data_IF_281428058643
#
_entry.id   IF_281428058643
#
_cell.length_a   1.000
_cell.length_b   1.000
_cell.length_c   1.000
_cell.angle_alpha   90.00
_cell.angle_beta   90.00
_cell.angle_gamma   90.00
#
_symmetry.space_group_name_H-M   'P 1'
#
loop_
_entity.id
_entity.type
_entity.pdbx_description
1 polymer ?
#
# COMPACT_ATOMS: atom_id res chain seq x y z
N UNK A 1 -8.62 -26.14 -6.28
CA UNK A 1 -8.25 -25.13 -5.79
C UNK A 1 -7.21 -24.29 -7.29
N UNK A 2 -7.81 -23.21 -7.91
CA UNK A 2 -6.71 -22.52 -8.52
C UNK A 2 -5.53 -21.89 -8.01
N UNK A 3 -4.39 -22.58 -8.66
CA UNK A 3 -2.97 -21.94 -7.94
C UNK A 3 -3.16 -20.68 -8.23
N UNK A 4 -2.87 -19.77 -7.03
CA UNK A 4 -2.57 -18.48 -7.09
C UNK A 4 -1.79 -17.92 -8.13
N UNK A 5 -2.05 -17.11 -8.67
CA UNK A 5 -1.43 -16.89 -9.95
C UNK A 5 -0.06 -15.40 -9.21
N UNK A 6 -0.30 -15.68 -7.81
CA UNK A 6 0.60 -14.51 -7.51
C UNK A 6 1.78 -14.16 -8.22
N UNK A 7 2.27 -13.39 -8.37
CA UNK A 7 3.86 -13.09 -8.70
C UNK A 7 4.14 -12.08 -7.81
N UNK A 8 5.69 -12.49 -8.18
CA UNK A 8 6.66 -11.02 -7.14
C UNK A 8 7.41 -11.02 -8.31
N UNK A 9 7.58 -9.58 -8.22
CA UNK A 9 8.13 -8.74 -9.50
C UNK A 9 8.87 -7.05 -8.69
N UNK A 10 10.00 -7.47 -9.07
CA UNK A 10 11.41 -6.03 -8.78
C UNK A 10 10.73 -4.74 -9.63
N UNK A 11 10.47 -3.92 -8.83
CA UNK A 11 10.30 -2.47 -9.43
C UNK A 11 11.16 -1.47 -8.68
N UNK A 12 11.93 -1.70 -8.36
CA UNK A 12 13.28 -0.30 -7.86
C UNK A 12 14.54 -1.29 -7.03
N UNK A 13 15.10 -0.82 -6.70
CA UNK A 13 16.59 -0.84 -5.57
C UNK A 13 15.69 -1.62 -4.34
N UNK A 14 15.75 -2.86 -4.42
CA UNK A 14 15.48 -3.81 -3.41
C UNK A 14 13.93 -3.83 -2.97
N UNK A 15 13.08 -3.32 -4.18
CA UNK A 15 11.46 -3.06 -3.92
C UNK A 15 10.73 -4.02 -5.04
N UNK A 16 10.04 -4.67 -4.02
CA UNK A 16 9.24 -5.63 -5.26
C UNK A 16 7.79 -5.40 -4.58
N UNK A 17 7.05 -5.94 -5.58
CA UNK A 17 5.71 -5.83 -5.98
C UNK A 17 5.48 -7.49 -5.99
N UNK A 18 4.68 -7.58 -5.04
CA UNK A 18 3.78 -8.57 -4.66
C UNK A 18 2.19 -8.69 -5.79
N UNK A 19 1.57 -8.98 -6.51
CA UNK A 19 0.78 -9.15 -7.73
C UNK A 19 -0.14 -10.46 -7.46
N UNK A 20 -1.50 -10.10 -6.56
CA UNK A 20 -2.76 -11.10 -6.63
C UNK A 20 -3.70 -10.34 -7.74
N UNK A 21 -3.75 -11.35 -9.03
CA UNK A 21 -4.73 -11.11 -9.90
C UNK A 21 -6.01 -11.70 -9.42
N UNK A 22 -7.16 -11.32 -9.06
CA UNK A 22 -8.27 -11.65 -9.01
C UNK A 22 -8.96 -11.47 -10.15
N UNK A 23 -9.74 -13.00 -10.66
CA UNK A 23 -10.30 -12.81 -12.10
C UNK A 23 -11.69 -12.81 -12.30
N UNK A 24 -11.93 -11.75 -13.24
CA UNK A 24 -13.49 -11.66 -13.81
C UNK A 24 -14.69 -12.49 -13.36
N UNK A 25 -14.46 -14.24 -13.32
CA UNK A 25 -15.57 -14.83 -12.57
C UNK A 25 -16.04 -14.44 -11.29
N UNK A 26 -14.57 -13.87 -10.15
CA UNK A 26 -14.69 -13.47 -8.99
C UNK A 26 -15.61 -12.15 -8.83
N UNK A 27 -14.70 -11.26 -9.19
CA UNK A 27 -15.56 -9.70 -8.94
C UNK A 27 -15.61 -9.42 -10.90
N UNK A 28 -16.55 -8.50 -11.38
CA UNK A 28 -17.21 -8.66 -12.49
C UNK A 28 -16.28 -7.53 -13.12
N UNK A 29 -15.45 -7.66 -14.50
CA UNK A 29 -14.58 -6.67 -14.92
C UNK A 29 -12.49 -6.97 -13.93
N UNK A 30 -12.69 -7.98 -13.26
CA UNK A 30 -10.96 -8.21 -12.57
C UNK A 30 -10.70 -7.42 -11.63
N UNK A 31 -10.10 -7.70 -10.99
CA UNK A 31 -9.18 -6.75 -10.13
C UNK A 31 -8.01 -7.69 -9.57
N UNK A 32 -7.16 -6.53 -8.44
CA UNK A 32 -6.41 -7.10 -8.44
C UNK A 32 -5.70 -6.54 -7.08
N UNK A 33 -4.78 -7.11 -6.03
CA UNK A 33 -3.92 -7.06 -4.65
C UNK A 33 -2.69 -7.25 -4.77
N UNK A 34 -2.30 -5.60 -4.32
CA UNK A 34 -0.64 -5.50 -4.68
C UNK A 34 -0.18 -5.32 -2.67
N UNK A 35 0.66 -6.08 -2.97
CA UNK A 35 1.62 -6.07 -1.11
C UNK A 35 3.17 -5.33 -1.90
N UNK A 36 3.74 -4.85 -1.39
CA UNK A 36 4.94 -3.87 -1.14
C UNK A 36 6.03 -4.61 -0.37
N UNK A 37 7.00 -5.60 -0.92
CA UNK A 37 8.50 -5.60 -0.25
C UNK A 37 9.37 -5.18 -0.34
N UNK A 38 9.65 -4.04 1.02
CA UNK A 38 11.43 -3.80 1.02
C UNK A 38 12.19 -4.27 1.52
N UNK A 39 13.17 -4.81 0.92
CA UNK A 39 14.16 -5.70 1.94
C UNK A 39 15.71 -4.61 2.05
N UNK A 40 15.69 -4.62 3.25
CA UNK A 40 17.13 -3.76 4.03
C UNK A 40 17.32 -4.15 5.44
N UNK A 41 18.45 -3.50 5.97
CA UNK A 41 18.27 -4.36 7.41
C UNK A 41 17.44 -4.36 8.13
N UNK A 42 15.81 -3.74 8.01
CA UNK A 42 14.76 -4.06 8.64
C UNK A 42 13.95 -4.37 8.28
N UNK A 43 13.69 -5.11 7.34
CA UNK A 43 12.70 -5.66 6.00
C UNK A 43 11.24 -4.98 6.56
N UNK A 44 10.39 -4.25 5.32
CA UNK A 44 9.29 -3.61 6.16
C UNK A 44 8.34 -4.92 4.39
N UNK A 45 7.51 -5.11 4.91
CA UNK A 45 5.93 -5.28 4.26
C UNK A 45 5.18 -4.70 4.04
N UNK A 46 4.39 -3.63 3.38
CA UNK A 46 3.31 -3.20 2.92
C UNK A 46 2.31 -3.74 2.64
N UNK A 47 1.25 -3.40 3.38
CA UNK A 47 0.05 -4.56 2.84
C UNK A 47 0.15 -5.79 3.40
N UNK A 48 -1.01 -6.01 3.70
CA UNK A 48 -1.07 -8.07 3.78
C UNK A 48 -1.95 -8.89 2.67
N UNK A 49 -2.90 -7.83 2.42
CA UNK A 49 -3.84 -8.40 1.87
C UNK A 49 -5.20 -8.58 2.33
N UNK A 50 -6.01 -9.01 1.93
CA UNK A 50 -7.15 -10.18 2.59
C UNK A 50 -6.87 -11.24 3.87
N UNK A 51 -7.41 -11.73 4.56
CA UNK A 51 -6.49 -12.93 5.44
C UNK A 51 -6.46 -14.32 4.19
N UNK A 52 -7.30 -14.09 3.61
CA UNK A 52 -6.65 -15.30 2.54
C UNK A 52 -5.76 -15.64 1.46
N UNK A 53 -5.31 -14.45 1.33
CA UNK A 53 -4.42 -13.75 0.39
C UNK A 53 -2.69 -14.33 0.94
N UNK A 54 -2.60 -14.50 2.71
CA UNK A 54 -1.53 -15.24 3.26
C UNK A 54 -0.91 -15.81 2.63
N UNK A 55 -1.53 -16.90 2.26
CA UNK A 55 -0.56 -17.81 1.97
C UNK A 55 0.28 -17.97 0.25
N UNK A 56 -0.70 -17.31 -0.50
CA UNK A 56 0.24 -16.85 -1.72
C UNK A 56 1.50 -15.54 -1.61
N UNK A 57 1.02 -14.53 -0.82
CA UNK A 57 1.97 -13.75 -0.52
C UNK A 57 2.63 -13.90 0.15
N UNK A 58 2.84 -14.91 0.87
CA UNK A 58 4.02 -15.22 2.05
C UNK A 58 4.73 -16.14 1.16
N UNK A 59 4.54 -17.34 0.41
CA UNK A 59 5.21 -17.90 -0.61
C UNK A 59 6.19 -16.94 -1.43
N UNK A 60 5.01 -15.91 -2.15
CA UNK A 60 5.90 -14.97 -2.91
C UNK A 60 7.18 -14.22 -2.40
N UNK A 61 7.08 -13.90 -0.93
CA UNK A 61 8.22 -13.31 0.16
C UNK A 61 8.94 -14.04 0.67
N UNK A 62 8.95 -15.54 0.62
CA UNK A 62 9.90 -16.64 0.90
C UNK A 62 10.72 -17.01 0.07
N UNK A 63 10.15 -16.93 -1.52
CA UNK A 63 11.29 -17.26 -2.71
C UNK A 63 12.39 -16.17 -2.95
N UNK A 64 12.38 -14.84 -1.75
CA UNK A 64 13.12 -13.65 -1.86
C UNK A 64 13.79 -13.34 -0.72
N UNK A 65 13.47 -13.92 0.04
CA UNK A 65 13.81 -13.60 1.74
C UNK A 65 13.06 -14.46 2.51
N UNK A 66 13.27 -14.91 3.76
CA UNK A 66 13.17 -15.78 5.20
C UNK A 66 12.06 -15.04 5.46
N UNK A 67 10.63 -15.71 5.74
CA UNK A 67 10.06 -15.00 6.77
C UNK A 67 10.12 -14.44 8.02
N UNK A 68 10.83 -14.83 8.62
CA UNK A 68 11.48 -14.75 10.12
C UNK A 68 11.94 -13.76 9.92
N UNK A 69 12.95 -13.46 8.82
CA UNK A 69 13.75 -11.77 8.96
C UNK A 69 12.20 -10.48 8.61
N UNK A 70 11.01 -10.43 8.43
CA UNK A 70 10.53 -9.61 7.79
C UNK A 70 10.22 -8.95 9.64
N UNK A 71 10.60 -7.18 9.52
CA UNK A 71 10.81 -6.71 11.16
C UNK A 71 9.87 -6.08 10.79
N UNK A 72 9.12 -5.06 9.52
CA UNK A 72 7.83 -4.24 9.90
C UNK A 72 7.14 -4.75 8.66
N UNK A 73 5.32 -4.42 9.27
CA UNK A 73 4.01 -4.54 8.72
C UNK A 73 3.06 -3.22 8.46
N UNK A 74 3.14 -2.84 7.47
CA UNK A 74 2.30 -1.71 7.30
C UNK A 74 1.46 -1.65 6.27
N UNK A 75 0.41 -0.54 6.66
CA UNK A 75 -0.63 -0.59 6.18
C UNK A 75 -1.41 1.05 5.85
N UNK A 76 -1.79 1.64 4.83
CA UNK A 76 -2.63 3.02 5.24
C UNK A 76 -3.24 3.54 6.07
N UNK A 77 -4.52 2.17 6.29
CA UNK A 77 -5.28 2.25 6.97
C UNK A 77 -6.11 1.03 7.37
N UNK A 78 -6.58 0.91 8.71
CA UNK A 78 -7.50 -0.57 9.31
C UNK A 78 -8.65 -0.97 7.91
N UNK A 79 -7.95 -1.77 7.19
CA UNK A 79 -9.54 -2.55 6.33
C UNK A 79 -8.76 -3.86 5.78
N UNK A 80 -9.67 -4.71 5.49
CA UNK A 80 -9.62 -6.12 5.84
C UNK A 80 -8.65 -6.47 4.40
N UNK A 81 -8.68 -5.98 3.64
CA UNK A 81 -7.84 -5.90 2.16
C UNK A 81 -6.46 -5.21 2.42
N UNK A 82 -6.21 -4.32 3.18
CA UNK A 82 -5.10 -3.91 3.51
C UNK A 82 -4.31 -4.97 4.21
N UNK A 83 -5.05 -5.24 5.65
CA UNK A 83 -4.41 -5.68 6.91
C UNK A 83 -5.03 -7.16 6.92
N UNK A 84 -5.83 -7.84 7.08
CA UNK A 84 -6.27 -8.62 6.68
C UNK A 84 -5.60 -10.01 7.15
N UNK A 85 -4.44 -10.59 6.63
CA UNK A 85 -3.50 -11.35 6.99
C UNK A 85 -2.72 -10.77 7.99
N UNK A 86 -2.56 -9.85 8.69
CA UNK A 86 -1.66 -9.04 9.78
C UNK A 86 -1.40 -10.26 10.59
N UNK A 87 -2.16 -11.00 11.40
CA UNK A 87 -1.91 -11.47 12.34
C UNK A 87 -0.96 -12.94 11.71
N UNK A 88 -1.47 -13.38 10.61
CA UNK A 88 -0.70 -14.63 9.97
C UNK A 88 0.68 -14.45 9.82
N UNK A 89 0.89 -12.97 9.02
CA UNK A 89 2.32 -12.89 9.52
C UNK A 89 2.84 -12.93 10.60
N UNK A 90 2.37 -11.96 11.50
CA UNK A 90 2.88 -11.68 12.80
C UNK A 90 3.50 -13.52 13.25
N UNK A 91 2.58 -15.01 12.94
CA UNK A 91 2.77 -15.34 13.20
C UNK A 91 4.06 -16.21 13.04
N UNK A 92 4.30 -16.12 11.35
CA UNK A 92 5.29 -16.73 11.33
C UNK A 92 6.49 -15.95 11.57
N UNK A 93 6.53 -14.55 11.10
CA UNK A 93 7.72 -13.77 11.69
C UNK A 93 8.03 -12.98 12.87
N UNK A 94 8.29 -14.04 13.99
CA UNK A 94 8.29 -13.88 15.07
C UNK A 94 9.45 -11.97 15.72
N UNK A 95 9.64 -11.52 15.22
CA UNK A 95 10.72 -10.28 14.96
C UNK A 95 9.60 -8.94 14.07
N UNK A 96 8.90 -9.46 13.77
CA UNK A 96 7.80 -8.04 13.03
C UNK A 96 6.90 -7.34 14.08
N UNK A 97 7.04 -6.24 13.49
CA UNK A 97 5.99 -5.25 14.61
C UNK A 97 5.09 -4.49 13.30
N UNK A 98 3.83 -4.82 13.49
CA UNK A 98 2.61 -3.56 12.71
C UNK A 98 3.31 -2.35 13.34
N UNK A 99 2.90 -2.01 12.08
CA UNK A 99 3.31 -0.17 11.88
C UNK A 99 2.26 0.81 11.29
N UNK A 100 1.65 1.84 12.01
CA UNK A 100 0.48 2.62 11.83
C UNK A 100 0.21 3.41 12.45
N UNK A 101 -0.71 4.40 11.85
CA UNK A 101 -0.58 5.70 12.50
C UNK A 101 -1.26 5.57 14.01
N UNK A 102 -0.91 7.02 14.54
CA UNK A 102 -1.24 6.82 16.25
C UNK A 102 -2.75 6.78 16.34
N UNK A 103 -4.02 7.47 15.60
CA UNK A 103 -5.24 6.52 15.52
C UNK A 103 -5.71 5.19 15.05
N UNK A 104 -4.84 4.38 14.13
CA UNK A 104 -5.03 3.41 13.69
C UNK A 104 -4.65 2.37 14.71
N UNK A 105 -3.55 2.69 15.88
CA UNK A 105 -3.34 2.27 16.92
C UNK A 105 -4.41 2.33 17.89
N UNK A 106 -4.66 3.32 18.30
CA UNK A 106 -5.76 3.68 19.16
C UNK A 106 -6.81 2.83 18.82
N UNK A 107 -7.75 2.61 17.86
CA UNK A 107 -8.50 2.43 17.64
C UNK A 107 -9.38 1.40 17.28
N UNK A 108 -8.02 0.60 16.53
CA UNK A 108 -8.75 -0.79 16.18
C UNK A 108 -6.86 -1.93 16.04
N UNK A 109 -5.89 -1.31 15.36
CA UNK A 109 -4.82 -2.29 15.42
C UNK A 109 -4.10 -2.60 16.83
N UNK A 110 -4.46 -1.48 17.80
CA UNK A 110 -4.29 -2.58 18.95
C UNK A 110 -4.84 -2.83 19.48
N UNK A 111 -6.36 -3.08 19.38
CA UNK A 111 -7.03 -4.21 19.74
C UNK A 111 -7.22 -5.81 19.72
N UNK A 112 -6.79 -5.65 18.03
CA UNK A 112 -6.91 -6.29 17.13
C UNK A 112 -5.38 -7.49 16.86
N UNK A 113 -4.38 -6.70 16.89
CA UNK A 113 -3.09 -7.35 16.27
C UNK A 113 -2.68 -8.09 17.72
N UNK A 114 -2.02 -9.40 17.00
CA UNK A 114 -1.57 -10.48 18.03
C UNK A 114 -0.31 -9.54 18.80
N UNK A 115 0.50 -8.55 18.52
CA UNK A 115 1.97 -7.32 18.72
C UNK A 115 0.91 -6.07 19.00
N UNK A 116 1.54 -5.80 20.21
CA UNK A 116 1.77 -3.72 19.85
C UNK A 116 2.08 -3.15 18.91
N UNK A 117 1.55 -2.48 18.07
CA UNK A 117 2.00 -1.82 16.84
C UNK A 117 2.72 -0.61 16.79
N UNK A 118 3.75 -0.71 16.29
CA UNK A 118 4.49 0.99 16.32
C UNK A 118 3.45 1.76 15.88
N UNK A 119 2.85 2.74 16.56
CA UNK A 119 1.94 4.13 16.27
C UNK A 119 3.12 4.95 16.09
N UNK A 120 2.84 5.46 14.51
CA UNK A 120 3.53 6.42 13.97
C UNK A 120 3.05 8.27 14.13
N UNK A 121 3.86 8.95 14.46
CA UNK A 121 3.07 10.40 14.51
C UNK A 121 3.06 10.74 12.98
N UNK A 122 2.66 11.88 12.47
CA UNK A 122 2.77 12.51 11.27
C UNK A 122 3.88 13.12 11.14
N UNK A 123 4.29 12.78 10.30
CA UNK A 123 5.92 13.26 9.70
C UNK A 123 6.78 12.62 10.73
N UNK A 124 6.83 11.39 11.41
CA UNK A 124 7.73 10.44 12.15
C UNK A 124 8.54 9.76 10.87
N UNK A 125 9.98 9.94 11.27
CA UNK A 125 10.79 8.78 10.08
C UNK A 125 11.33 8.01 11.08
N UNK A 126 11.41 6.63 10.32
CA UNK A 126 11.80 5.51 10.48
C UNK A 126 13.06 5.09 9.64
N UNK A 127 14.20 4.63 10.08
CA UNK A 127 15.45 4.03 9.13
C UNK A 127 14.84 2.92 9.11
N UNK A 128 14.88 2.05 8.01
CA UNK A 128 15.22 0.67 7.76
C UNK A 128 16.43 -0.07 7.80
N UNK A 129 17.80 0.66 7.72
CA UNK A 129 18.54 0.60 7.37
C UNK A 129 19.39 1.44 6.04
N UNK A 130 19.26 1.29 4.71
CA UNK A 130 19.78 1.91 3.94
C UNK A 130 18.22 3.35 3.76
N UNK A 131 17.52 2.49 3.40
CA UNK A 131 16.31 3.09 3.32
C UNK A 131 15.38 3.97 4.30
N UNK A 132 14.93 5.09 4.59
CA UNK A 132 14.32 5.76 5.62
C UNK A 132 12.92 6.07 4.94
N UNK A 133 11.92 5.60 5.89
CA UNK A 133 10.22 5.68 5.49
C UNK A 133 9.69 6.95 6.63
N UNK A 134 9.14 7.80 6.18
CA UNK A 134 8.34 8.86 6.92
C UNK A 134 6.75 8.20 6.47
N UNK A 135 5.88 8.61 7.59
CA UNK A 135 4.61 8.09 8.22
C UNK A 135 3.94 9.79 7.87
N UNK A 136 2.90 9.67 7.19
CA UNK A 136 2.11 11.41 6.80
C UNK A 136 0.65 10.86 6.47
N UNK A 137 0.04 12.07 7.90
CA UNK A 137 -0.95 11.66 8.14
C UNK A 137 -2.31 12.01 7.17
N UNK A 138 -2.81 11.21 6.78
CA UNK A 138 -4.07 11.67 6.01
C UNK A 138 -5.37 11.18 5.95
N UNK A 139 -5.58 11.76 7.13
CA UNK A 139 -7.08 11.13 7.47
C UNK A 139 -8.21 11.93 6.47
N UNK A 140 -8.97 10.71 6.26
CA UNK A 140 -10.32 10.13 5.47
C UNK A 140 -9.94 9.88 3.67
N UNK A 141 -8.46 10.12 3.42
CA UNK A 141 -7.56 10.72 2.04
C UNK A 141 -7.25 9.23 1.54
N UNK A 142 -7.69 8.19 0.79
CA UNK A 142 -9.02 8.37 0.48
C UNK A 142 -9.85 7.84 1.06
N UNK A 143 -10.24 6.98 2.26
CA UNK A 143 -11.11 7.08 3.33
C UNK A 143 -10.24 7.09 4.51
N UNK A 144 -11.14 6.17 5.57
CA UNK A 144 -10.34 5.67 6.99
C UNK A 144 -10.45 7.04 7.73
N UNK A 145 -10.90 7.46 8.71
CA UNK A 145 -9.75 8.36 9.52
C UNK A 145 -8.72 8.22 10.44
N UNK A 146 -8.16 7.03 10.07
CA UNK A 146 -6.62 6.22 10.51
C UNK A 146 -5.98 6.48 9.18
N UNK A 147 -5.95 7.00 8.16
CA UNK A 147 -5.75 6.75 7.29
C UNK A 147 -4.16 7.49 7.41
N UNK A 148 -3.00 7.03 6.76
CA UNK A 148 -1.91 8.29 6.58
C UNK A 148 -1.19 7.04 5.25
N UNK A 149 0.33 7.94 4.79
CA UNK A 149 0.68 7.01 3.87
C UNK A 149 2.37 6.56 4.06
N UNK A 150 2.77 5.67 3.87
CA UNK A 150 4.18 5.74 3.66
C UNK A 150 4.99 6.46 2.55
N UNK A 151 5.80 7.08 2.95
CA UNK A 151 6.54 7.52 2.29
C UNK A 151 8.58 7.09 2.20
N UNK A 152 8.92 6.98 1.11
CA UNK A 152 10.31 6.16 1.64
C UNK A 152 11.39 6.99 0.62
N UNK A 153 11.76 8.06 1.37
CA UNK A 153 12.91 9.16 1.16
C UNK A 153 14.26 8.97 -0.16
N UNK A 154 14.26 7.09 0.14
CA UNK A 154 15.96 7.42 -0.58
C UNK A 154 15.87 6.99 -2.04
N UNK A 155 14.42 6.57 -2.20
CA UNK A 155 14.27 6.60 -4.17
C UNK A 155 13.31 7.03 -4.32
N UNK A 156 12.14 8.06 -3.38
CA UNK A 156 11.09 9.00 -3.43
C UNK A 156 10.02 8.17 -3.91
N UNK A 157 9.69 6.95 -3.15
CA UNK A 157 8.45 6.06 -3.34
C UNK A 157 7.53 6.49 -2.50
N UNK A 158 5.98 6.77 -3.30
CA UNK A 158 5.11 7.02 -2.35
C UNK A 158 4.63 5.52 -1.90
N UNK A 159 4.11 5.03 -1.09
CA UNK A 159 3.40 3.79 -1.08
C UNK A 159 1.91 4.08 -0.56
N UNK A 160 1.01 4.06 -2.00
CA UNK A 160 -0.29 4.52 -2.44
C UNK A 160 -1.09 3.91 -1.65
N UNK A 161 -1.54 3.02 -1.08
CA UNK A 161 -2.93 2.28 -0.46
C UNK A 161 -3.84 2.26 -1.88
N UNK A 162 -4.86 2.65 -1.03
CA UNK A 162 -6.24 3.12 -2.44
C UNK A 162 -5.72 4.23 -3.40
N UNK A 163 -4.94 5.08 -3.06
CA UNK A 163 -4.93 5.73 -4.26
C UNK A 163 -4.25 5.06 -5.46
N UNK A 164 -5.03 6.23 -6.79
CA UNK A 164 -5.13 5.35 -8.20
C UNK A 164 -5.39 3.86 -8.33
N UNK A 165 -6.52 3.39 -7.05
CA UNK A 165 -6.75 1.96 -7.60
C UNK A 165 -7.13 1.80 -9.24
N UNK A 166 -6.50 0.61 -9.61
CA UNK A 166 -7.08 0.46 -10.71
C UNK A 166 -7.78 -0.83 -11.43
N UNK A 167 -8.90 -1.21 -12.15
CA UNK A 167 -9.72 -2.06 -12.15
C UNK A 167 -9.00 -3.03 -12.91
N UNK A 168 -9.67 -4.10 -13.58
CA UNK A 168 -8.63 -5.61 -14.32
C UNK A 168 -7.61 -6.10 -13.31
N UNK A 169 -7.50 -7.31 -13.72
CA UNK A 169 -7.00 -8.33 -12.85
C UNK A 169 -5.18 -8.39 -13.04
N UNK A 170 -5.11 -8.37 -14.92
CA UNK A 170 -3.62 -8.36 -14.87
C UNK A 170 -3.20 -6.87 -15.25
N UNK A 171 -2.08 -6.63 -14.73
CA UNK A 171 -1.25 -5.06 -14.80
C UNK A 171 0.15 -5.54 -14.70
N UNK A 172 0.74 -5.08 -15.68
CA UNK A 172 2.57 -4.85 -15.71
C UNK A 172 2.83 -4.44 -14.38
N UNK A 173 3.94 -4.89 -14.25
CA UNK A 173 4.87 -4.02 -13.30
C UNK A 173 4.64 -2.73 -12.28
N UNK A 174 5.09 -2.23 -13.82
CA UNK A 174 5.28 -0.41 -13.43
C UNK A 174 5.14 0.03 -14.97
N UNK A 175 3.98 0.94 -14.94
CA UNK A 175 3.30 1.72 -15.79
C UNK A 175 4.01 2.92 -16.04
N UNK A 176 3.77 3.81 -16.82
CA UNK A 176 4.00 5.22 -17.17
C UNK A 176 2.64 5.80 -17.20
N UNK A 177 1.72 5.47 -17.30
CA UNK A 177 0.07 6.23 -16.83
C UNK A 177 -0.77 5.10 -16.23
N UNK A 178 -1.27 5.75 -15.19
CA UNK A 178 -2.49 5.15 -14.21
C UNK A 178 -3.50 5.95 -13.94
N UNK A 179 -3.64 7.12 -14.55
CA UNK A 179 -4.57 8.16 -13.71
C UNK A 179 -5.89 7.90 -14.38
N UNK A 180 -6.25 7.44 -15.81
CA UNK A 180 -7.35 7.44 -16.63
C UNK A 180 -7.74 6.29 -16.44
N UNK A 181 -6.92 4.72 -16.21
CA UNK A 181 -7.38 3.62 -15.34
C UNK A 181 -8.29 3.40 -13.89
N UNK A 182 -7.53 4.27 -13.69
CA UNK A 182 -8.19 4.96 -12.45
C UNK A 182 -9.32 5.39 -12.10
N UNK A 183 -9.54 6.38 -12.77
CA UNK A 183 -10.44 7.20 -12.91
C UNK A 183 -11.96 6.68 -13.97
N UNK A 184 -11.95 5.64 -14.55
CA UNK A 184 -12.65 4.76 -15.18
C UNK A 184 -13.36 3.82 -13.91
N UNK A 185 -11.98 3.47 -13.02
CA UNK A 185 -13.04 2.67 -11.62
C UNK A 185 -13.59 3.69 -11.14
N UNK A 186 -12.83 4.59 -10.46
CA UNK A 186 -13.60 5.70 -9.53
C UNK A 186 -14.88 6.20 -10.01
N UNK A 187 -15.03 6.33 -11.62
CA UNK A 187 -16.55 6.64 -12.08
C UNK A 187 -17.61 5.61 -12.06
N UNK A 188 -17.19 4.15 -11.52
CA UNK A 188 -18.34 3.07 -11.55
C UNK A 188 -18.32 2.98 -10.03
N UNK A 189 -18.06 2.91 -8.63
CA UNK A 189 -17.54 3.14 -7.46
C UNK A 189 -16.29 4.38 -7.33
N UNK A 190 -17.38 5.68 -6.29
CA UNK A 190 -17.11 6.35 -5.99
C UNK A 190 -16.46 6.00 -4.23
N UNK A 191 -14.88 5.74 -3.91
CA UNK A 191 -14.98 5.27 -2.94
C UNK A 191 -14.03 6.34 -2.27
N UNK A 192 -13.77 7.22 -2.85
CA UNK A 192 -12.98 8.20 -1.56
C UNK A 192 -13.98 9.39 -1.21
N UNK A 193 -13.67 10.08 0.68
CA UNK A 193 -14.01 10.93 1.13
C UNK A 193 -14.11 12.13 0.70
N UNK A 194 -15.09 12.99 0.23
CA UNK A 194 -15.54 13.90 -0.32
C UNK A 194 -15.60 15.06 0.57
N UNK A 195 -14.35 15.22 1.34
CA UNK A 195 -14.03 15.90 2.36
C UNK A 195 -13.68 17.30 1.71
N UNK A 196 -13.66 18.48 2.18
CA UNK A 196 -12.89 19.27 2.15
C UNK A 196 -10.90 19.68 2.02
N UNK A 197 -10.67 18.52 3.13
CA UNK A 197 -9.05 18.26 3.15
C UNK A 197 -8.55 17.13 1.91
N UNK A 198 -9.37 16.46 0.94
CA UNK A 198 -8.57 15.63 -0.21
C UNK A 198 -7.74 16.39 -0.74
N UNK A 199 -8.53 17.61 -1.45
CA UNK A 199 -7.20 18.58 -2.19
C UNK A 199 -6.03 18.85 -1.40
N UNK A 200 -5.96 19.83 -0.24
CA UNK A 200 -4.93 19.93 0.36
C UNK A 200 -3.67 18.53 0.66
N UNK A 201 -4.41 17.63 1.57
CA UNK A 201 -3.80 16.38 1.63
C UNK A 201 -2.99 16.09 0.35
N UNK A 202 -3.60 15.71 -1.12
CA UNK A 202 -3.09 15.09 -2.70
C UNK A 202 -1.82 16.27 -2.74
N UNK A 203 -2.15 17.43 -2.19
CA UNK A 203 -1.31 18.58 -2.56
C UNK A 203 0.29 18.69 -1.57
N UNK A 204 -0.32 18.25 -0.15
CA UNK A 204 0.72 17.77 0.36
C UNK A 204 1.66 16.38 0.07
N UNK A 205 1.51 15.44 -0.78
CA UNK A 205 1.99 14.33 -1.21
C UNK A 205 2.63 15.12 -2.54
N UNK A 206 1.94 15.47 -2.82
CA UNK A 206 2.32 16.19 -4.29
C UNK A 206 3.84 16.53 -4.12
N UNK A 207 4.39 17.26 -3.07
CA UNK A 207 5.20 18.33 -2.87
C UNK A 207 6.20 17.38 -2.03
N UNK A 208 6.36 16.00 -2.02
CA UNK A 208 6.98 14.96 -1.55
C UNK A 208 7.74 14.29 -2.91
N UNK A 209 7.23 15.31 -4.16
CA UNK A 209 8.12 15.08 -5.24
C UNK A 209 8.46 13.13 -5.46
N UNK A 210 7.18 12.26 -5.44
CA UNK A 210 7.51 10.89 -5.75
C UNK A 210 7.64 10.42 -6.95
N UNK A 211 8.62 9.71 -7.30
CA UNK A 211 8.88 9.11 -8.41
C UNK A 211 8.31 7.61 -8.49
N UNK A 212 8.20 7.21 -7.82
CA UNK A 212 7.37 6.08 -7.77
C UNK A 212 6.13 6.05 -7.01
N UNK A 213 4.66 6.04 -7.80
CA UNK A 213 3.75 5.17 -6.87
C UNK A 213 3.50 4.03 -7.11
N UNK A 214 3.58 3.72 -5.44
CA UNK A 214 3.11 2.08 -5.39
C UNK A 214 2.11 1.83 -5.01
N UNK A 215 0.66 1.65 -5.88
CA UNK A 215 -0.82 1.59 -5.51
C UNK A 215 -0.74 0.39 -5.38
N UNK A 216 -1.62 0.22 -4.15
CA UNK A 216 -2.06 -1.28 -4.21
C UNK A 216 -3.02 -1.98 -5.22
N UNK A 217 -3.73 -1.30 -6.04
CA UNK A 217 -4.20 -1.97 -6.98
C UNK A 217 -3.89 -1.54 -8.64
N UNK A 218 -3.64 -2.40 -9.27
CA UNK A 218 -2.85 -2.06 -10.40
C UNK A 218 -1.29 -1.63 -10.65
N UNK A 219 -1.61 -1.37 -11.76
CA UNK A 219 0.59 -0.86 -11.66
C UNK A 219 0.98 -0.23 -10.56
N UNK A 220 1.94 -0.15 -10.61
CA UNK A 220 2.73 1.01 -9.94
C UNK A 220 3.18 1.73 -11.06
N UNK A 221 2.74 2.98 -10.53
CA UNK A 221 3.71 3.90 -11.66
C UNK A 221 4.92 4.89 -11.35
N UNK A 222 6.21 4.95 -12.70
CA UNK A 222 7.11 5.94 -12.16
C UNK A 222 7.24 6.89 -13.10
N UNK A 223 7.52 8.28 -12.69
CA UNK A 223 7.42 9.03 -13.20
C UNK A 223 7.17 10.52 -12.68
N UNK A 224 6.87 11.87 -12.52
CA UNK A 224 6.19 12.70 -11.88
C UNK A 224 5.11 12.24 -11.33
N UNK A 225 5.30 11.88 -10.12
CA UNK A 225 4.35 11.41 -9.18
C UNK A 225 3.40 12.32 -8.56
N UNK A 226 4.35 13.67 -8.57
CA UNK A 226 3.85 14.70 -7.75
C UNK A 226 2.33 15.84 -9.03
N UNK A 227 3.05 15.48 -10.38
CA UNK A 227 2.23 16.15 -11.39
C UNK A 227 0.73 14.99 -11.33
N UNK A 228 1.10 13.85 -10.99
CA UNK A 228 -0.24 12.85 -11.36
C UNK A 228 -1.33 12.97 -9.72
N UNK A 229 -0.76 12.96 -8.50
CA UNK A 229 -1.24 13.46 -7.77
C UNK A 229 -2.03 14.74 -7.81
N UNK A 230 -1.29 16.10 -8.30
CA UNK A 230 -2.15 16.82 -8.56
C UNK A 230 -3.40 17.03 -10.12
N UNK A 231 -2.89 16.06 -10.51
CA UNK A 231 -4.28 15.99 -11.42
C UNK A 231 -5.07 15.20 -11.36
N UNK A 232 -4.90 13.98 -10.21
CA UNK A 232 -5.94 13.39 -9.16
C UNK A 232 -6.85 14.71 -8.53
N UNK A 233 -5.97 15.38 -7.54
CA UNK A 233 -6.94 16.74 -7.08
C UNK A 233 -7.36 17.32 -7.94
N UNK A 234 -6.95 17.66 -9.17
CA UNK A 234 -7.89 18.12 -10.05
C UNK A 234 -9.17 17.47 -10.49
N UNK A 235 -9.14 16.37 -10.47
CA UNK A 235 -10.19 15.05 -10.54
C UNK A 235 -11.10 15.30 -9.57
N UNK A 236 -10.92 15.49 -8.52
CA UNK A 236 -11.51 14.97 -7.71
C UNK A 236 -12.52 16.59 -6.55
N UNK A 237 -11.88 17.70 -7.28
CA UNK A 237 -12.16 19.17 -6.87
C UNK A 237 -13.36 19.84 -8.33
N UNK A 238 -13.53 18.98 -9.59
CA UNK A 238 -13.87 19.40 -10.42
C UNK A 238 -15.89 18.87 -10.39
#
# INVERSE_FOLDING_TARGET
>A
MSESQTRIDAIGENLYRIHTPIPPEQVPGGFSFNQYLLIDEQPLLFHTGLRGLFEPVSAAIASVMPLEKLRYISFCHYESDECGALNEFLRVAPSAEPLCSQVGAMTSVGDISDRPPRAMADGEELSLGKHVVQWIDAPHVPHGWDNGFLFEKTTHTLFCGDLFTQGGAEHEPVADRILETSEQMRAGMDYFAHGANTGPVLDRLAALEPKTLACMHGSACRGDGGALLRALAGKLGA
#
